data_IF_589111328167
#
_entry.id   IF_589111328167
#
_cell.length_a   1.000
_cell.length_b   1.000
_cell.length_c   1.000
_cell.angle_alpha   90.00
_cell.angle_beta   90.00
_cell.angle_gamma   90.00
#
_symmetry.space_group_name_H-M   'P 1'
#
loop_
_entity.id
_entity.type
_entity.pdbx_description
1 polymer ?
#
# COMPACT_ATOMS: atom_id res chain seq x y z
N UNK A 1 -5.60 4.38 -9.66
CA UNK A 1 -4.93 3.58 -9.16
C UNK A 1 -4.02 4.51 -8.25
N UNK A 2 -3.76 3.57 -6.69
CA UNK A 2 -3.30 4.49 -5.92
C UNK A 2 -2.09 3.70 -5.88
N UNK A 3 -0.49 4.37 -5.61
CA UNK A 3 0.71 4.06 -5.69
C UNK A 3 1.26 4.62 -4.24
N UNK A 4 1.92 4.09 -3.41
CA UNK A 4 2.58 4.62 -2.21
C UNK A 4 3.74 3.96 -1.52
N UNK A 5 4.71 4.46 -0.78
CA UNK A 5 5.22 3.49 -0.03
C UNK A 5 5.07 3.99 1.90
N UNK A 6 5.53 3.17 2.84
CA UNK A 6 5.33 2.85 3.87
C UNK A 6 6.60 2.43 4.83
N UNK A 7 6.85 3.69 5.31
CA UNK A 7 8.70 3.95 5.54
C UNK A 7 8.49 3.69 7.04
N UNK A 8 9.42 3.10 7.84
CA UNK A 8 9.77 2.17 9.08
C UNK A 8 10.89 2.55 9.51
N UNK A 9 10.87 2.41 11.05
CA UNK A 9 12.23 2.86 11.41
C UNK A 9 11.81 4.25 12.71
N UNK A 10 13.15 4.24 13.44
CA UNK A 10 12.67 5.89 14.21
C UNK A 10 12.37 6.74 13.80
N UNK A 11 11.55 7.68 14.20
CA UNK A 11 11.27 8.80 14.03
C UNK A 11 10.02 9.07 12.62
N UNK A 12 9.24 7.31 12.45
CA UNK A 12 8.36 7.00 11.76
C UNK A 12 6.79 7.10 13.01
N UNK A 13 6.05 6.93 12.49
CA UNK A 13 4.76 6.53 12.85
C UNK A 13 4.78 5.14 13.58
N UNK A 14 4.23 4.90 14.73
CA UNK A 14 4.52 3.97 15.41
C UNK A 14 3.33 2.90 15.08
N UNK A 15 2.55 3.16 14.50
CA UNK A 15 1.51 2.31 13.80
C UNK A 15 0.75 2.80 12.14
N UNK A 16 1.91 2.54 11.23
CA UNK A 16 1.48 3.44 10.24
C UNK A 16 -0.01 3.02 9.19
N UNK A 17 -0.01 1.34 9.30
CA UNK A 17 -1.24 1.15 8.47
C UNK A 17 -1.86 0.73 9.27
N UNK A 18 -2.12 0.77 10.64
CA UNK A 18 -3.64 1.64 11.50
C UNK A 18 -4.19 2.74 11.34
N UNK A 19 -3.40 3.36 10.86
CA UNK A 19 -3.74 4.95 10.58
C UNK A 19 -4.81 5.30 9.21
N UNK A 20 -3.91 3.98 8.24
CA UNK A 20 -3.78 4.31 6.97
C UNK A 20 -5.23 3.09 6.26
N UNK A 21 -5.09 1.99 6.82
CA UNK A 21 -6.41 1.14 6.70
C UNK A 21 -7.34 1.25 6.69
N UNK A 22 -8.28 2.52 7.22
CA UNK A 22 -9.58 2.92 7.20
C UNK A 22 -9.68 3.70 5.99
N UNK A 23 -8.68 4.56 5.47
CA UNK A 23 -8.67 5.46 4.78
C UNK A 23 -8.58 4.61 3.06
N UNK A 24 -7.81 3.85 3.15
CA UNK A 24 -7.70 3.18 2.00
C UNK A 24 -9.22 2.17 1.48
N UNK A 25 -9.79 2.03 3.02
CA UNK A 25 -11.51 0.48 2.89
C UNK A 25 -12.38 2.40 2.13
N UNK A 26 -12.76 3.25 2.09
CA UNK A 26 -12.93 4.54 2.40
C UNK A 26 -13.16 4.55 0.86
N UNK A 27 -11.43 4.82 0.43
CA UNK A 27 -11.49 5.04 -1.06
C UNK A 27 -11.72 4.13 -1.92
N UNK A 28 -11.29 2.72 -1.92
CA UNK A 28 -12.20 1.60 -2.28
C UNK A 28 -13.31 1.80 -2.53
N UNK A 29 -14.27 1.94 -1.30
CA UNK A 29 -16.02 2.16 -1.50
C UNK A 29 -15.75 2.94 -2.40
N UNK A 30 -15.70 4.58 -2.03
CA UNK A 30 -16.15 5.67 -2.75
C UNK A 30 -15.80 5.24 -4.38
N UNK A 31 -14.70 4.67 -4.84
CA UNK A 31 -14.43 3.74 -6.40
C UNK A 31 -15.65 3.21 -6.84
N UNK A 32 -16.40 2.18 -6.16
CA UNK A 32 -16.87 1.16 -6.26
C UNK A 32 -18.52 1.72 -6.44
N UNK A 33 -18.73 2.40 -5.61
CA UNK A 33 -19.92 3.59 -5.66
C UNK A 33 -20.08 4.01 -6.77
N UNK A 34 -18.96 4.51 -7.59
CA UNK A 34 -18.87 5.52 -8.54
C UNK A 34 -18.39 4.53 -9.95
N UNK A 35 -18.57 2.90 -9.54
CA UNK A 35 -18.62 1.99 -11.00
C UNK A 35 -17.49 1.80 -11.24
N UNK A 36 -16.61 2.29 -10.66
CA UNK A 36 -14.86 1.72 -10.98
C UNK A 36 -14.35 1.08 -9.89
N UNK A 37 -13.31 0.20 -10.60
CA UNK A 37 -12.15 -0.03 -9.10
C UNK A 37 -11.13 0.69 -9.44
N UNK A 38 -10.76 0.54 -7.88
CA UNK A 38 -9.32 1.59 -7.33
C UNK A 38 -8.47 0.16 -7.23
N UNK A 39 -7.31 -0.05 -7.97
CA UNK A 39 -6.32 -0.54 -7.87
C UNK A 39 -5.47 0.17 -6.60
N UNK A 40 -4.83 -0.63 -5.37
CA UNK A 40 -3.95 0.00 -4.63
C UNK A 40 -2.88 -1.04 -4.89
N UNK A 41 -1.47 -0.18 -4.94
CA UNK A 41 -0.33 -0.69 -4.71
C UNK A 41 0.68 -0.14 -3.57
N UNK A 42 1.64 -0.76 -2.87
CA UNK A 42 2.23 -0.40 -2.02
C UNK A 42 3.80 -1.39 -2.13
N UNK A 43 4.73 -0.61 -1.33
CA UNK A 43 5.84 -1.20 -1.25
C UNK A 43 5.94 -0.72 0.35
N UNK A 44 6.40 -1.71 1.23
CA UNK A 44 7.12 -1.46 2.97
C UNK A 44 8.70 -1.18 2.86
N UNK A 45 8.79 0.32 3.09
CA UNK A 45 10.39 0.13 3.42
C UNK A 45 10.81 0.40 4.58
N UNK A 46 11.51 -0.48 4.63
CA UNK A 46 12.13 -0.69 6.38
C UNK A 46 12.46 -2.36 6.73
N UNK A 47 13.09 -3.00 7.59
CA UNK A 47 13.43 -4.43 8.05
C UNK A 47 12.33 -4.72 9.32
N UNK A 48 12.65 -6.55 9.55
CA UNK A 48 11.98 -6.49 10.63
C UNK A 48 12.75 -5.95 12.00
N UNK A 49 13.40 -5.25 12.03
CA UNK A 49 14.16 -4.97 12.93
C UNK A 49 13.88 -3.54 13.57
N UNK A 50 12.66 -3.19 12.42
CA UNK A 50 11.97 -1.78 13.00
C UNK A 50 10.85 -1.85 14.24
N UNK A 51 10.56 -0.62 14.40
CA UNK A 51 10.18 -1.08 15.50
C UNK A 51 8.04 -1.72 15.22
N UNK A 52 7.95 -1.43 14.08
CA UNK A 52 7.05 -1.02 13.23
C UNK A 52 6.45 -3.02 13.03
N UNK A 53 7.62 -3.66 12.95
CA UNK A 53 7.57 -5.31 12.05
C UNK A 53 7.14 -4.83 10.99
N UNK A 54 8.26 -5.21 10.22
CA UNK A 54 7.65 -5.12 8.54
C UNK A 54 6.59 -6.04 7.77
N UNK A 55 6.79 -7.01 8.31
CA UNK A 55 5.99 -8.49 8.37
C UNK A 55 4.45 -8.02 7.99
N UNK A 56 4.54 -7.42 9.70
CA UNK A 56 3.12 -7.24 10.25
C UNK A 56 2.35 -5.90 9.56
N UNK A 57 2.79 -4.87 8.94
CA UNK A 57 2.45 -3.95 8.00
C UNK A 57 2.26 -4.15 6.52
N UNK A 58 3.23 -5.80 6.10
CA UNK A 58 2.79 -5.90 4.65
C UNK A 58 1.11 -6.94 5.27
N UNK A 59 1.37 -7.76 6.03
CA UNK A 59 0.21 -8.58 6.40
C UNK A 59 -0.98 -7.93 6.49
N UNK A 60 -1.30 -6.66 7.43
CA UNK A 60 -2.25 -5.67 7.55
C UNK A 60 -2.52 -4.57 6.24
N UNK A 61 -2.22 -4.48 5.23
CA UNK A 61 -2.02 -4.47 3.74
C UNK A 61 -2.66 -4.98 3.07
N UNK A 62 -2.07 -6.56 2.85
CA UNK A 62 -2.83 -7.37 1.93
C UNK A 62 -3.60 -7.74 2.52
N UNK A 63 -3.83 -8.06 3.52
CA UNK A 63 -5.63 -8.46 3.49
C UNK A 63 -7.28 -7.22 4.15
N UNK A 64 -6.51 -6.13 3.40
CA UNK A 64 -7.37 -4.99 3.17
C UNK A 64 -7.00 -5.15 1.53
N UNK A 65 -6.52 -5.83 0.75
CA UNK A 65 -6.35 -5.84 -0.80
C UNK A 65 -5.52 -5.04 -1.24
N UNK A 66 -4.85 -4.72 -0.89
CA UNK A 66 -3.19 -4.00 -1.21
C UNK A 66 -2.58 -5.26 -2.40
N UNK A 67 -1.74 -4.85 -3.03
CA UNK A 67 -0.77 -5.30 -3.43
C UNK A 67 0.36 -5.24 -3.48
N UNK A 68 1.12 -5.93 -2.22
CA UNK A 68 2.28 -5.60 -1.49
C UNK A 68 3.63 -5.84 -2.53
N UNK A 69 4.59 -5.17 -2.91
CA UNK A 69 6.08 -5.60 -3.56
C UNK A 69 6.93 -5.22 -3.03
N UNK A 70 7.58 -6.15 -3.20
CA UNK A 70 9.15 -6.64 -2.53
C UNK A 70 10.00 -5.69 -2.49
N UNK A 71 9.69 -4.60 -3.78
CA UNK A 71 10.55 -3.29 -3.51
C UNK A 71 9.93 -2.20 -4.60
N UNK A 72 10.61 -0.82 -3.96
CA UNK A 72 10.28 0.51 -4.33
C UNK A 72 9.93 0.26 -6.04
N UNK A 73 10.64 -0.24 -6.62
CA UNK A 73 11.25 -0.51 -8.56
C UNK A 73 10.02 -1.50 -8.53
N UNK A 74 10.03 -2.62 -8.07
CA UNK A 74 8.60 -3.36 -8.53
C UNK A 74 7.80 -2.74 -8.14
N UNK A 75 7.22 -1.81 -7.34
CA UNK A 75 6.20 -1.26 -7.63
C UNK A 75 5.59 -0.36 -8.16
N UNK A 76 6.44 0.10 -8.46
CA UNK A 76 6.79 1.50 -9.58
C UNK A 76 6.34 0.72 -11.41
N UNK A 77 7.01 -0.59 -11.12
CA UNK A 77 6.65 -0.92 -12.59
C UNK A 77 5.45 -1.61 -12.60
N UNK A 78 5.00 -2.40 -11.80
CA UNK A 78 3.54 -2.70 -11.94
C UNK A 78 2.98 -1.72 -11.88
N UNK A 79 2.77 -0.16 -11.33
CA UNK A 79 2.06 0.88 -11.49
C UNK A 79 2.26 1.35 -12.82
N UNK A 80 3.87 1.30 -13.57
CA UNK A 80 3.59 1.99 -14.55
C UNK A 80 2.52 0.55 -15.55
N UNK A 81 3.04 -0.61 -15.83
CA UNK A 81 2.19 -1.37 -16.34
C UNK A 81 0.94 -1.43 -16.24
N UNK A 82 0.17 -0.99 -15.70
CA UNK A 82 -0.79 -1.07 -15.32
C UNK A 82 -1.49 0.49 -16.01
N UNK A 83 -0.96 1.62 -15.67
CA UNK A 83 -1.14 2.71 -16.30
C UNK A 83 -1.34 3.24 -17.87
N UNK A 84 -0.32 2.18 -18.48
CA UNK A 84 -0.48 1.70 -19.87
C UNK A 84 -1.30 0.89 -20.42
N UNK A 85 -1.85 -0.23 -19.83
CA UNK A 85 -2.78 -1.03 -19.76
C UNK A 85 -4.34 -0.07 -19.86
N UNK A 86 -4.42 1.03 -19.64
CA UNK A 86 -5.51 1.98 -18.91
C UNK A 86 -5.95 3.14 -20.27
N UNK A 87 -5.19 3.37 -21.46
CA UNK A 87 -4.96 3.93 -22.55
C UNK A 87 -6.01 3.92 -23.54
#
# INVERSE_FOLDING_TARGET
MLLFDVVLGYGASAAPCAGLLPLLREAQQNAQQQGRHLLIIAHVCGTERDPQSRQQQIAALTDAGVLVADSNVQAAQMAAFVAQLRK
#
